data_IF_495221805531
#
_entry.id   IF_495221805531
#
_cell.length_a   1.000
_cell.length_b   1.000
_cell.length_c   1.000
_cell.angle_alpha   90.00
_cell.angle_beta   90.00
_cell.angle_gamma   90.00
#
_symmetry.space_group_name_H-M   'P 1'
#
loop_
_entity.id
_entity.type
_entity.pdbx_description
1 polymer ?
#
# COMPACT_ATOMS: atom_id res chain seq x y z
N UNK A 1 -6.42 -1.90 26.82
CA UNK A 1 -7.45 -1.67 25.85
C UNK A 1 -8.99 -1.48 27.30
N UNK A 2 -8.61 -2.71 27.85
CA UNK A 2 -9.76 -2.94 29.00
C UNK A 2 -10.11 -2.31 29.75
N UNK A 3 -9.24 -1.49 30.45
CA UNK A 3 -9.41 -0.40 31.88
C UNK A 3 -9.93 0.39 31.31
N UNK A 4 -9.98 1.59 29.98
CA UNK A 4 -10.21 2.51 29.78
C UNK A 4 -12.15 2.54 29.48
N UNK A 5 -12.43 1.96 28.51
CA UNK A 5 -13.44 1.01 28.27
C UNK A 5 -14.61 1.18 29.69
N UNK A 6 -14.30 0.63 30.83
CA UNK A 6 -14.95 0.07 31.56
C UNK A 6 -15.52 1.74 32.44
N UNK A 7 -14.11 2.70 32.24
CA UNK A 7 -14.21 3.73 32.83
C UNK A 7 -15.29 4.84 32.30
N UNK A 8 -15.72 4.93 31.06
CA UNK A 8 -16.58 5.70 30.11
C UNK A 8 -17.76 5.14 30.00
N UNK A 9 -17.97 3.91 29.85
CA UNK A 9 -19.04 2.65 30.23
C UNK A 9 -19.42 3.02 28.50
N UNK A 10 -18.48 2.83 27.97
CA UNK A 10 -18.60 2.76 26.50
C UNK A 10 -18.10 1.05 25.82
N UNK A 11 -19.00 0.18 25.15
CA UNK A 11 -18.76 -0.98 24.93
C UNK A 11 -17.97 -0.90 23.57
N UNK A 12 -16.88 -1.58 23.88
CA UNK A 12 -15.70 -1.80 22.14
C UNK A 12 -15.24 -3.16 22.16
N UNK A 13 -14.99 -3.37 21.57
CA UNK A 13 -14.55 -4.84 20.90
C UNK A 13 -13.73 -4.40 19.90
N UNK A 14 -12.41 -5.44 20.42
CA UNK A 14 -10.97 -5.54 19.58
C UNK A 14 -11.14 -6.53 18.54
N UNK A 15 -11.49 -6.46 16.99
CA UNK A 15 -11.38 -7.09 15.54
C UNK A 15 -9.72 -7.47 15.76
N UNK A 16 -9.50 -8.49 16.20
CA UNK A 16 -7.38 -8.30 16.13
C UNK A 16 -7.01 -9.70 15.08
N UNK A 17 -6.65 -10.11 13.90
CA UNK A 17 -6.34 -11.51 13.51
C UNK A 17 -6.84 -11.70 12.22
N UNK A 18 -7.21 -13.23 12.12
CA UNK A 18 -8.28 -13.47 10.81
C UNK A 18 -9.31 -12.90 10.95
N UNK A 19 -10.15 -12.66 9.65
CA UNK A 19 -11.71 -12.49 10.36
C UNK A 19 -12.21 -13.40 10.51
N UNK A 20 -11.77 -14.79 9.97
CA UNK A 20 -12.52 -15.87 9.84
C UNK A 20 -12.64 -15.99 11.54
N UNK A 21 -11.77 -15.76 12.30
CA UNK A 21 -11.62 -15.97 13.77
C UNK A 21 -12.52 -15.46 15.09
N UNK A 22 -13.35 -14.29 13.87
CA UNK A 22 -13.81 -12.82 15.30
C UNK A 22 -14.95 -14.33 15.67
N UNK A 23 -15.57 -13.87 16.66
CA UNK A 23 -16.24 -13.92 17.54
C UNK A 23 -17.91 -13.79 16.74
N UNK A 24 -19.09 -14.35 16.64
CA UNK A 24 -20.07 -14.46 16.12
C UNK A 24 -20.64 -13.17 17.08
N UNK A 25 -20.57 -14.01 18.04
CA UNK A 25 -21.90 -12.62 19.01
C UNK A 25 -21.33 -11.23 18.94
N UNK A 26 -19.96 -10.88 19.10
CA UNK A 26 -18.82 -9.82 19.01
C UNK A 26 -19.59 -9.36 17.54
N UNK A 27 -19.59 -9.85 16.61
CA UNK A 27 -19.77 -9.52 15.58
C UNK A 27 -21.11 -9.17 15.13
N UNK A 28 -21.96 -9.41 15.92
CA UNK A 28 -23.14 -9.23 15.91
C UNK A 28 -23.55 -7.73 16.88
N UNK A 29 -22.96 -7.85 18.00
CA UNK A 29 -22.82 -6.32 18.49
C UNK A 29 -22.52 -5.39 17.85
N UNK A 30 -21.40 -5.25 17.14
CA UNK A 30 -20.78 -4.62 16.60
C UNK A 30 -21.33 -4.26 15.16
N UNK A 31 -22.54 -4.72 14.32
CA UNK A 31 -23.02 -4.90 13.18
C UNK A 31 -24.67 -4.19 13.66
N UNK A 32 -25.14 -4.19 14.84
CA UNK A 32 -25.97 -3.95 15.41
C UNK A 32 -25.86 -2.21 16.30
N UNK A 33 -24.77 -1.88 16.12
CA UNK A 33 -24.68 -0.76 16.43
C UNK A 33 -24.11 -0.26 17.97
N UNK A 34 -24.12 -1.86 18.59
CA UNK A 34 -24.43 -1.64 20.21
C UNK A 34 -23.15 -1.77 20.81
N UNK A 35 -21.43 -1.68 19.70
CA UNK A 35 -20.26 -1.81 20.32
C UNK A 35 -19.71 -1.11 19.35
N UNK A 36 -18.99 0.08 19.74
CA UNK A 36 -17.32 0.30 18.98
C UNK A 36 -16.41 -0.75 18.47
N UNK A 37 -16.43 -1.13 16.84
CA UNK A 37 -15.26 -2.20 16.50
C UNK A 37 -13.80 -1.32 16.69
N UNK A 38 -12.88 -1.80 17.28
CA UNK A 38 -11.32 -1.72 17.25
C UNK A 38 -10.65 -2.60 16.48
N UNK A 39 -9.60 -2.56 15.79
CA UNK A 39 -9.06 -3.16 14.83
C UNK A 39 -7.95 -2.89 14.04
N UNK A 40 -6.90 -3.12 13.42
CA UNK A 40 -5.95 -3.32 13.38
C UNK A 40 -6.39 -2.76 11.49
N UNK A 41 -5.22 -1.72 10.78
CA UNK A 41 -5.07 -1.42 9.33
C UNK A 41 -5.05 -2.42 8.70
N UNK A 42 -4.50 -3.44 9.14
CA UNK A 42 -4.32 -4.96 7.99
C UNK A 42 -5.53 -5.83 8.20
N UNK A 43 -6.45 -5.38 9.01
CA UNK A 43 -7.99 -6.19 8.99
C UNK A 43 -8.69 -5.25 8.21
N UNK A 44 -9.07 -3.77 8.87
CA UNK A 44 -9.74 -3.22 7.90
C UNK A 44 -9.42 -3.18 6.42
N UNK A 45 -8.03 -2.86 5.88
CA UNK A 45 -7.72 -2.54 4.85
C UNK A 45 -7.50 -3.75 3.74
N UNK A 46 -8.23 -4.61 4.36
CA UNK A 46 -7.88 -6.36 3.72
C UNK A 46 -9.01 -6.33 2.56
N UNK A 47 -8.72 -6.88 1.40
CA UNK A 47 -9.51 -7.09 0.19
C UNK A 47 -10.79 -7.53 0.63
N UNK A 48 -11.30 -8.42 1.11
CA UNK A 48 -12.38 -9.28 1.70
C UNK A 48 -12.77 -8.33 2.74
N UNK A 49 -12.76 -7.40 3.27
CA UNK A 49 -12.74 -6.30 4.76
C UNK A 49 -14.30 -6.80 5.13
N UNK A 50 -15.05 -7.28 6.29
CA UNK A 50 -15.92 -7.39 6.80
C UNK A 50 -16.34 -5.44 7.34
N UNK A 51 -15.45 -4.57 7.29
CA UNK A 51 -15.40 -3.21 8.01
C UNK A 51 -15.85 -2.35 6.64
N UNK A 52 -16.72 -3.05 5.47
CA UNK A 52 -17.13 -1.89 4.19
C UNK A 52 -18.06 -1.15 4.05
N UNK A 53 -19.25 -1.97 5.70
CA UNK A 53 -20.32 -0.68 5.59
C UNK A 53 -20.31 -0.08 6.76
N UNK A 54 -19.22 0.75 7.14
CA UNK A 54 -18.68 1.19 8.62
C UNK A 54 -19.52 2.84 8.35
N UNK A 55 -19.99 3.43 9.50
CA UNK A 55 -21.02 4.51 9.51
C UNK A 55 -19.85 5.86 9.86
N UNK A 56 -18.89 5.57 10.67
CA UNK A 56 -18.04 6.33 11.57
C UNK A 56 -16.69 5.87 11.43
N UNK A 57 -15.65 6.37 10.53
CA UNK A 57 -14.15 5.66 10.70
C UNK A 57 -12.84 6.58 11.58
N UNK A 58 -12.60 6.25 12.84
CA UNK A 58 -11.97 7.22 13.38
C UNK A 58 -10.06 6.30 13.10
N UNK A 59 -9.16 7.09 12.58
CA UNK A 59 -7.87 6.56 12.52
C UNK A 59 -7.20 7.04 13.49
N UNK A 60 -6.18 6.47 14.15
CA UNK A 60 -5.60 6.68 15.31
C UNK A 60 -3.98 6.50 14.17
N UNK A 61 -3.12 7.41 14.40
CA UNK A 61 -2.16 8.04 13.46
C UNK A 61 -2.53 7.80 11.91
N UNK A 62 -3.28 8.51 11.15
CA UNK A 62 -3.82 8.61 9.79
C UNK A 62 -2.57 7.97 8.59
N UNK A 63 -1.22 8.81 9.33
CA UNK A 63 0.07 8.69 8.35
C UNK A 63 0.16 7.44 8.40
N UNK A 64 0.20 6.31 9.59
CA UNK A 64 0.84 5.08 9.50
C UNK A 64 -0.42 4.27 8.94
N UNK A 65 -1.31 4.84 8.31
CA UNK A 65 -2.77 3.86 7.86
C UNK A 65 -2.22 4.11 5.68
N UNK A 66 -2.04 5.57 5.69
CA UNK A 66 -1.57 5.49 4.30
C UNK A 66 -0.10 5.12 3.95
N UNK A 67 0.58 4.84 4.67
CA UNK A 67 1.65 3.91 5.03
C UNK A 67 1.45 2.11 4.34
N UNK A 68 0.44 1.81 5.12
CA UNK A 68 0.13 0.16 5.20
C UNK A 68 -0.62 0.29 4.15
N UNK A 69 -1.29 1.54 3.50
CA UNK A 69 -2.18 1.76 2.54
C UNK A 69 -1.36 0.83 1.17
N UNK A 70 -0.42 2.35 0.70
CA UNK A 70 1.30 2.64 -0.13
C UNK A 70 1.23 0.92 -0.16
N UNK A 71 1.69 0.23 1.07
CA UNK A 71 2.73 -0.55 1.03
C UNK A 71 2.13 -1.93 0.49
N UNK A 72 0.59 -1.78 0.41
CA UNK A 72 -0.05 -3.23 0.05
C UNK A 72 0.03 -2.79 -2.23
N UNK A 73 0.27 -1.46 -2.67
CA UNK A 73 0.23 -1.39 -3.92
C UNK A 73 1.86 -0.73 -4.46
N UNK A 74 2.79 -0.95 -3.52
CA UNK A 74 3.80 -1.01 -3.55
C UNK A 74 4.79 -2.72 -4.14
N UNK A 75 5.54 -2.31 -5.30
CA UNK A 75 6.47 -3.45 -5.72
C UNK A 75 7.82 -2.86 -5.30
N UNK A 76 8.39 -3.64 -4.59
CA UNK A 76 9.67 -3.23 -3.72
C UNK A 76 10.66 -4.38 -5.08
N UNK A 77 11.71 -4.21 -5.54
CA UNK A 77 12.41 -5.11 -6.41
C UNK A 77 14.10 -4.85 -5.68
N UNK A 78 14.63 -5.79 -5.43
CA UNK A 78 15.75 -5.85 -4.69
C UNK A 78 17.27 -6.23 -5.22
N UNK A 79 18.21 -5.66 -5.23
CA UNK A 79 19.68 -5.96 -5.72
C UNK A 79 19.36 -7.30 -5.89
N UNK A 80 19.07 -8.19 -4.77
CA UNK A 80 18.99 -9.76 -4.88
C UNK A 80 18.12 -10.53 -6.13
N UNK A 81 17.27 -9.58 -6.38
CA UNK A 81 15.66 -9.78 -7.37
C UNK A 81 16.71 -9.95 -9.17
N UNK A 82 16.13 -10.99 -9.12
CA UNK A 82 16.50 -11.53 -11.06
C UNK A 82 15.72 -10.62 -11.86
N UNK A 83 14.73 -9.61 -11.79
CA UNK A 83 13.63 -8.69 -11.99
C UNK A 83 14.87 -7.20 -12.04
N UNK A 84 15.63 -7.05 -10.72
CA UNK A 84 16.13 -6.39 -10.55
C UNK A 84 17.61 -5.81 -11.53
N UNK A 85 18.11 -6.48 -12.43
CA UNK A 85 19.10 -6.76 -13.35
C UNK A 85 18.43 -6.10 -14.67
N UNK A 86 17.38 -7.27 -14.80
CA UNK A 86 16.58 -6.83 -16.48
C UNK A 86 16.17 -5.35 -15.72
N UNK A 87 15.27 -4.81 -14.97
CA UNK A 87 15.01 -3.67 -14.75
C UNK A 87 15.93 -2.60 -15.14
N UNK A 88 17.00 -2.93 -14.55
CA UNK A 88 18.23 -1.55 -14.45
C UNK A 88 19.02 -1.38 -15.53
N UNK A 89 18.53 -2.41 -16.21
CA UNK A 89 19.52 -2.62 -17.88
C UNK A 89 18.48 -1.49 -18.45
N UNK A 90 17.59 -1.81 -18.44
CA UNK A 90 16.22 -0.70 -19.26
C UNK A 90 16.34 0.84 -18.93
N UNK A 91 16.45 0.77 -17.10
CA UNK A 91 16.49 1.97 -16.78
C UNK A 91 17.61 3.32 -17.29
N UNK A 92 18.71 1.93 -17.70
CA UNK A 92 20.27 2.51 -18.14
C UNK A 92 20.01 3.36 -19.20
N UNK A 93 19.23 3.47 -20.01
CA UNK A 93 18.90 3.85 -21.37
C UNK A 93 18.37 5.54 -20.73
N UNK A 94 17.87 5.21 -19.68
CA UNK A 94 16.75 6.49 -19.09
C UNK A 94 17.20 7.54 -18.02
N UNK A 95 18.17 6.87 -17.37
CA UNK A 95 19.12 7.71 -15.88
C UNK A 95 19.90 8.44 -16.27
N UNK A 96 20.51 9.27 -15.77
CA UNK A 96 21.22 9.86 -15.49
C UNK A 96 22.64 8.48 -14.94
N UNK A 97 23.98 8.86 -15.66
CA UNK A 97 25.38 8.11 -15.32
C UNK A 97 25.25 7.91 -14.01
N UNK A 98 24.87 8.96 -13.55
CA UNK A 98 25.50 9.21 -11.86
C UNK A 98 24.07 8.19 -10.93
N UNK A 99 23.11 8.55 -11.57
CA UNK A 99 22.02 8.06 -10.86
C UNK A 99 21.82 6.32 -11.34
N UNK A 100 22.10 6.02 -12.56
CA UNK A 100 22.43 4.51 -12.50
C UNK A 100 23.92 3.79 -11.54
N UNK A 101 25.32 4.45 -11.33
CA UNK A 101 25.95 4.31 -10.58
C UNK A 101 25.69 4.08 -9.08
N UNK A 102 24.83 5.09 -8.78
CA UNK A 102 24.20 4.61 -7.37
C UNK A 102 22.89 3.27 -6.86
N UNK A 103 22.28 3.26 -8.59
CA UNK A 103 21.47 1.88 -8.18
C UNK A 103 21.90 0.83 -7.93
N UNK A 104 23.22 1.17 -9.05
CA UNK A 104 23.78 -0.58 -9.08
C UNK A 104 25.46 -0.57 -8.27
N UNK A 105 25.47 0.58 -7.77
CA UNK A 105 26.50 0.63 -6.06
C UNK A 105 26.97 -0.98 -5.71
N UNK A 106 27.94 -0.95 -5.70
CA UNK A 106 28.61 -2.15 -4.64
C UNK A 106 28.07 -1.93 -3.16
N UNK A 107 28.68 -3.00 -2.56
CA UNK A 107 28.12 -2.94 -1.08
C UNK A 107 29.91 -1.78 -0.51
N UNK A 108 30.76 -2.09 -1.42
CA UNK A 108 32.29 -0.98 -1.17
C UNK A 108 31.77 0.56 -1.74
N UNK A 109 30.78 0.49 -2.61
CA UNK A 109 30.94 1.96 -3.15
C UNK A 109 30.22 3.05 -2.43
N UNK A 110 30.62 4.26 -2.15
CA UNK A 110 29.95 5.18 -1.51
C UNK A 110 28.50 6.31 -2.06
N UNK A 111 27.49 5.45 -1.86
CA UNK A 111 26.32 5.62 -1.99
C UNK A 111 25.44 6.61 -0.75
N UNK A 112 25.40 7.92 -0.72
CA UNK A 112 24.70 8.49 -0.15
C UNK A 112 23.67 7.86 0.38
N UNK A 113 23.50 7.53 1.85
CA UNK A 113 22.59 6.21 2.26
C UNK A 113 21.22 6.67 2.42
N UNK A 114 20.83 8.13 2.32
CA UNK A 114 19.49 8.54 1.86
C UNK A 114 19.02 9.12 0.27
N UNK A 115 19.78 8.75 -0.30
CA UNK A 115 19.94 8.89 -1.76
C UNK A 115 18.55 8.48 -2.62
N UNK A 116 18.07 8.47 -2.93
CA UNK A 116 16.48 8.29 -3.33
C UNK A 116 16.29 9.33 -5.07
N UNK A 117 15.97 8.83 -6.02
CA UNK A 117 15.40 9.59 -7.22
C UNK A 117 13.79 9.41 -8.08
N UNK A 118 13.78 10.05 -8.59
CA UNK A 118 12.27 9.56 -9.46
C UNK A 118 12.67 9.30 -11.05
N UNK A 119 12.40 8.39 -11.56
CA UNK A 119 12.62 7.80 -13.02
C UNK A 119 11.52 9.15 -13.66
N UNK A 120 12.07 9.69 -14.45
CA UNK A 120 11.67 10.16 -15.43
C UNK A 120 10.16 9.72 -16.28
N UNK A 121 9.22 9.89 -16.24
CA UNK A 121 7.97 9.28 -16.81
C UNK A 121 8.06 9.40 -18.12
N UNK A 122 8.22 10.67 -18.92
CA UNK A 122 8.22 10.56 -20.57
C UNK A 122 8.77 9.65 -21.22
N UNK A 123 10.21 9.15 -20.70
CA UNK A 123 10.84 8.07 -21.06
C UNK A 123 11.09 6.89 -20.71
N UNK A 124 10.23 6.65 -19.44
CA UNK A 124 9.43 5.34 -18.75
C UNK A 124 8.50 4.99 -19.64
N UNK A 125 7.48 5.59 -20.09
CA UNK A 125 6.59 5.41 -20.65
C UNK A 125 6.31 4.28 -21.77
N UNK A 126 7.09 4.28 -22.89
CA UNK A 126 7.59 3.99 -24.12
C UNK A 126 8.05 2.34 -23.56
N UNK A 127 8.64 1.78 -22.84
CA UNK A 127 9.61 0.82 -21.60
C UNK A 127 8.38 0.66 -20.44
N UNK A 128 7.46 0.61 -20.56
CA UNK A 128 6.52 0.25 -19.58
C UNK A 128 5.79 -1.21 -19.59
N UNK A 129 5.93 -1.51 -20.93
CA UNK A 129 5.43 -2.85 -21.20
C UNK A 129 6.24 -3.86 -21.30
N UNK A 130 7.99 -3.37 -21.45
CA UNK A 130 8.51 -4.58 -21.04
C UNK A 130 9.17 -4.48 -19.78
N UNK A 131 8.97 -3.61 -18.69
CA UNK A 131 9.43 -3.61 -17.53
C UNK A 131 8.34 -4.71 -16.61
N UNK A 132 6.82 -4.19 -17.21
CA UNK A 132 5.54 -5.34 -17.23
C UNK A 132 5.92 -6.76 -17.76
N UNK A 133 6.54 -6.90 -18.46
CA UNK A 133 6.62 -8.39 -18.75
C UNK A 133 7.69 -8.81 -17.84
N UNK A 134 8.48 -8.23 -17.32
CA UNK A 134 9.89 -8.65 -16.59
C UNK A 134 8.77 -8.99 -15.21
N UNK A 135 8.17 -7.76 -14.45
CA UNK A 135 7.10 -8.38 -13.63
C UNK A 135 6.81 -9.37 -12.98
N UNK A 136 5.85 -9.81 -14.61
CA UNK A 136 4.88 -10.65 -14.59
C UNK A 136 5.52 -12.26 -14.70
N UNK A 137 7.10 -12.42 -15.54
CA UNK A 137 7.91 -13.73 -14.99
C UNK A 137 8.52 -13.77 -13.62
N UNK A 138 9.00 -12.94 -13.35
CA UNK A 138 10.03 -12.90 -11.95
C UNK A 138 9.46 -12.34 -10.54
N UNK A 139 7.95 -12.23 -10.64
CA UNK A 139 7.59 -11.59 -9.10
C UNK A 139 7.43 -12.54 -8.42
N UNK A 140 7.88 -13.00 -7.43
CA UNK A 140 7.53 -14.22 -6.14
C UNK A 140 6.71 -13.92 -5.11
N UNK A 141 6.08 -14.65 -5.12
CA UNK A 141 4.82 -14.87 -3.91
C UNK A 141 4.72 -13.45 -3.20
N UNK A 142 5.80 -13.29 -2.50
CA UNK A 142 5.78 -11.88 -1.10
C UNK A 142 4.76 -10.78 -2.12
N UNK A 143 5.31 -10.72 -3.10
CA UNK A 143 4.91 -9.05 -4.36
C UNK A 143 4.21 -9.67 -4.98
N UNK A 144 3.48 -10.78 -5.38
CA UNK A 144 2.11 -11.11 -5.71
C UNK A 144 1.28 -10.34 -5.79
N UNK A 145 0.83 -10.06 -4.46
CA UNK A 145 -0.31 -9.43 -4.36
C UNK A 145 -0.08 -7.45 -4.81
N UNK A 146 0.89 -7.01 -4.34
CA UNK A 146 1.23 -5.77 -4.64
C UNK A 146 1.27 -5.81 -6.08
N UNK A 147 1.65 -6.67 -6.93
CA UNK A 147 2.06 -6.61 -9.00
C UNK A 147 0.40 -6.16 -9.18
N UNK A 148 -0.67 -7.56 -8.42
CA UNK A 148 -1.43 -7.62 -9.21
C UNK A 148 -2.78 -6.34 -9.47
N UNK A 149 -2.10 -5.43 -7.97
CA UNK A 149 -3.28 -4.67 -7.57
C UNK A 149 -2.66 -3.36 -8.76
N UNK A 150 -1.36 -3.10 -8.63
CA UNK A 150 -0.62 -2.55 -9.98
C UNK A 150 -0.73 -2.59 -11.51
N UNK A 151 -0.97 -3.90 -11.53
CA UNK A 151 -0.42 -4.54 -13.13
C UNK A 151 -1.17 -3.43 -14.14
N UNK A 152 -2.50 -3.85 -14.09
CA UNK A 152 -3.32 -3.11 -15.19
C UNK A 152 -3.22 -1.96 -15.13
N UNK A 153 -2.70 -1.03 -14.42
CA UNK A 153 -2.74 0.49 -14.18
C UNK A 153 -0.93 0.78 -13.66
N UNK A 154 -0.33 0.40 -14.40
CA UNK A 154 1.15 0.00 -14.40
C UNK A 154 1.81 1.94 -15.10
N UNK A 155 0.85 2.05 -16.24
CA UNK A 155 1.35 3.57 -16.81
C UNK A 155 1.40 4.54 -15.60
N UNK A 156 0.42 4.41 -14.89
CA UNK A 156 0.18 5.43 -14.01
C UNK A 156 0.95 5.44 -12.53
N UNK A 157 1.65 4.29 -12.45
CA UNK A 157 2.41 4.43 -11.21
C UNK A 157 3.85 4.87 -11.53
N UNK A 158 4.53 6.19 -10.66
CA UNK A 158 6.23 6.26 -10.45
C UNK A 158 6.83 4.93 -10.41
N UNK A 159 8.27 5.17 -10.15
CA UNK A 159 9.49 4.72 -10.15
C UNK A 159 10.29 5.77 -9.26
N UNK A 160 10.40 4.75 -8.45
CA UNK A 160 11.87 5.32 -7.56
C UNK A 160 12.54 4.34 -7.82
N UNK A 161 14.20 5.07 -7.46
CA UNK A 161 14.92 4.24 -7.82
C UNK A 161 15.77 4.73 -6.10
N UNK A 162 16.40 4.00 -5.51
CA UNK A 162 17.40 4.60 -4.07
C UNK A 162 18.32 3.33 -4.25
N UNK A 163 18.80 3.22 -2.98
CA UNK A 163 20.21 2.62 -3.37
C UNK A 163 19.71 0.67 -2.93
N UNK A 164 20.36 0.01 -4.18
CA UNK A 164 19.66 -1.35 -4.39
C UNK A 164 18.66 -1.50 -4.64
N UNK A 165 17.86 -0.76 -4.91
CA UNK A 165 16.18 -0.72 -4.64
C UNK A 165 15.98 -0.12 -5.76
N UNK A 166 14.71 -0.80 -6.28
CA UNK A 166 13.85 -0.35 -7.44
C UNK A 166 11.93 -0.30 -6.67
N UNK A 167 11.46 0.67 -6.62
CA UNK A 167 10.34 0.73 -5.81
C UNK A 167 9.15 1.28 -7.25
N UNK A 168 8.42 0.49 -7.56
CA UNK A 168 6.96 1.03 -8.24
C UNK A 168 6.10 1.01 -7.18
N UNK A 169 5.15 2.40 -7.72
CA UNK A 169 3.74 3.01 -7.14
C UNK A 169 3.11 3.67 -7.36
N UNK A 170 1.72 3.57 -7.03
CA UNK A 170 1.12 4.92 -7.71
C UNK A 170 1.27 5.92 -7.26
N UNK A 171 0.90 6.72 -8.20
CA UNK A 171 1.50 8.22 -8.42
C UNK A 171 0.05 9.23 -7.08
N UNK A 172 -0.83 8.38 -6.85
CA UNK A 172 -2.19 9.01 -6.28
C UNK A 172 -2.05 8.02 -4.64
N UNK A 173 -1.91 7.86 -3.97
CA UNK A 173 -2.75 6.50 -2.91
C UNK A 173 -3.98 6.08 -3.49
N UNK A 174 -3.93 4.87 -3.25
CA UNK A 174 -5.07 3.84 -3.73
C UNK A 174 -6.21 4.11 -2.67
N UNK A 175 -6.45 5.38 -1.78
CA UNK A 175 -7.29 5.41 -1.11
C UNK A 175 -8.87 5.45 -1.17
N UNK A 176 -8.73 5.75 -2.83
CA UNK A 176 -10.07 5.95 -3.28
C UNK A 176 -10.48 5.06 -3.62
N UNK A 177 -10.02 4.14 -3.97
CA UNK A 177 -9.96 2.45 -4.64
C UNK A 177 -10.70 1.72 -3.18
N UNK A 178 -10.44 2.09 -1.96
CA UNK A 178 -11.45 1.34 -0.73
C UNK A 178 -12.35 1.28 -0.61
N UNK A 179 -13.36 0.76 -0.36
CA UNK A 179 -14.95 0.98 -0.49
C UNK A 179 -15.46 1.56 0.56
N UNK A 180 -14.82 1.11 1.99
CA UNK A 180 -14.98 1.93 3.41
C UNK A 180 -14.91 3.54 3.18
N UNK A 181 -13.80 3.83 2.38
CA UNK A 181 -13.53 5.01 2.63
C UNK A 181 -14.24 5.76 1.45
N UNK A 182 -15.04 5.34 -0.02
CA UNK A 182 -15.76 5.62 -0.60
C UNK A 182 -17.15 5.52 0.05
N UNK A 183 -17.22 4.96 0.74
CA UNK A 183 -18.94 5.08 1.63
C UNK A 183 -18.90 5.76 2.31
N UNK A 184 -17.85 5.88 3.54
CA UNK A 184 -17.60 6.80 4.20
C UNK A 184 -17.63 8.42 3.85
N UNK A 185 -17.21 8.47 2.67
CA UNK A 185 -16.94 9.95 2.03
C UNK A 185 -17.79 10.37 1.47
N UNK A 186 -18.94 9.68 0.72
CA UNK A 186 -20.23 9.99 0.49
C UNK A 186 -21.56 10.20 1.36
N UNK A 187 -21.42 9.54 2.75
CA UNK A 187 -22.37 10.41 3.99
C UNK A 187 -21.82 11.08 4.64
N UNK A 188 -20.92 11.64 4.78
CA UNK A 188 -20.35 12.72 5.10
C UNK A 188 -20.28 14.24 4.32
N UNK A 189 -20.48 14.08 3.05
CA UNK A 189 -20.88 14.78 1.76
C UNK A 189 -22.52 14.69 1.98
N UNK A 190 -23.36 13.80 2.48
CA UNK A 190 -24.98 13.78 2.25
C UNK A 190 -25.08 14.73 3.80
N UNK A 191 -24.44 14.54 4.71
CA UNK A 191 -24.57 14.88 6.01
C UNK A 191 -24.32 16.65 5.93
N UNK A 192 -23.47 16.84 5.34
CA UNK A 192 -23.10 18.22 4.99
C UNK A 192 -23.89 19.69 3.96
N UNK A 193 -24.69 18.54 2.98
CA UNK A 193 -25.77 19.47 2.25
C UNK A 193 -27.05 19.70 3.27
N UNK A 194 -27.13 19.51 4.39
CA UNK A 194 -27.95 20.46 5.62
C UNK A 194 -27.71 21.54 5.93
#
# INVERSE_FOLDING_TARGET
MNRQIKKYGINAIAFCGRQKDYNISDWVQYSSGEAIGVTTYSSFFATNSRFDEVDIIIMDDVHSSEDYIISNWTVNISKNDIAFEQIAAILKTILSENDYINLTADETSICPENWCNLVPMPLLIERISEINSILQININDERKFAYMNIAENLKDCNIYISNKQIQIRPWIPPTMFHNAFSNAKQRILDDLQL
#
